data_IF_397816323287
#
_entry.id   IF_397816323287
#
_cell.length_a   1.000
_cell.length_b   1.000
_cell.length_c   1.000
_cell.angle_alpha   90.00
_cell.angle_beta   90.00
_cell.angle_gamma   90.00
#
_symmetry.space_group_name_H-M   'P 1'
#
loop_
_entity.id
_entity.type
_entity.pdbx_description
1 polymer ?
#
# COMPACT_ATOMS: atom_id res chain seq x y z
N UNK A 1 -53.31 101.53 69.50
CA UNK A 1 -53.97 101.55 70.64
C UNK A 1 -52.70 100.28 71.23
N UNK A 2 -51.88 100.48 72.10
CA UNK A 2 -50.94 99.51 72.90
C UNK A 2 -50.58 99.01 72.95
N UNK A 3 -49.01 98.75 72.64
CA UNK A 3 -47.94 98.68 73.77
C UNK A 3 -47.40 97.22 73.68
N UNK A 4 -46.18 97.50 73.30
CA UNK A 4 -44.70 96.90 74.29
C UNK A 4 -44.42 95.89 74.64
N UNK A 5 -43.50 94.77 74.21
CA UNK A 5 -42.10 95.02 75.23
C UNK A 5 -41.61 94.01 74.12
N UNK A 6 -39.63 94.70 74.25
CA UNK A 6 -38.78 94.64 73.89
C UNK A 6 -38.43 93.56 75.48
N UNK A 7 -37.48 92.57 75.09
CA UNK A 7 -36.93 91.67 75.54
C UNK A 7 -35.55 91.28 74.76
N UNK A 8 -34.17 91.16 75.04
CA UNK A 8 -32.69 91.28 74.36
C UNK A 8 -32.34 90.03 74.88
N UNK A 9 -31.11 89.94 74.38
CA UNK A 9 -30.34 88.62 74.01
C UNK A 9 -29.48 88.11 75.28
N UNK A 10 -29.80 86.49 75.09
CA UNK A 10 -29.17 85.14 75.92
C UNK A 10 -27.52 84.87 75.17
N UNK A 11 -27.21 85.45 75.16
CA UNK A 11 -25.36 84.79 75.06
C UNK A 11 -25.35 83.50 75.06
N UNK A 12 -25.10 82.54 74.15
CA UNK A 12 -24.96 80.99 74.03
C UNK A 12 -23.49 80.91 73.59
N UNK A 13 -22.59 80.92 74.66
CA UNK A 13 -21.21 80.63 73.74
C UNK A 13 -20.79 79.05 73.86
N UNK A 14 -21.67 77.97 73.97
CA UNK A 14 -21.42 76.86 73.43
C UNK A 14 -21.26 76.32 72.43
N UNK A 15 -21.93 77.07 71.01
CA UNK A 15 -22.28 76.50 69.69
C UNK A 15 -20.83 76.82 69.41
N UNK A 16 -19.92 77.36 69.26
CA UNK A 16 -18.47 77.73 68.50
C UNK A 16 -17.51 76.53 68.79
N UNK A 17 -17.66 76.18 69.81
CA UNK A 17 -16.63 74.82 69.99
C UNK A 17 -17.34 73.37 69.46
N UNK A 18 -18.80 73.05 69.76
CA UNK A 18 -18.97 71.91 68.61
C UNK A 18 -18.78 72.00 67.25
N UNK A 19 -19.06 73.23 67.02
CA UNK A 19 -18.91 73.69 65.39
C UNK A 19 -17.16 73.41 65.23
N UNK A 20 -16.21 73.52 65.50
CA UNK A 20 -14.95 73.58 65.45
C UNK A 20 -14.59 71.77 65.96
N UNK A 21 -15.00 71.38 66.93
CA UNK A 21 -14.87 69.80 67.05
C UNK A 21 -15.22 69.43 66.12
N UNK A 22 -16.70 69.59 65.21
CA UNK A 22 -17.00 68.56 63.92
C UNK A 22 -16.86 69.22 62.88
N UNK A 23 -15.47 70.35 62.44
CA UNK A 23 -14.72 70.28 61.42
C UNK A 23 -13.51 69.73 61.95
N UNK A 24 -13.20 69.84 62.83
CA UNK A 24 -11.84 68.34 63.31
C UNK A 24 -11.85 67.71 62.52
N UNK A 25 -13.33 66.90 63.40
CA UNK A 25 -13.57 65.68 63.00
C UNK A 25 -13.32 65.16 61.43
N UNK A 26 -14.23 65.99 60.74
CA UNK A 26 -14.77 65.70 59.46
C UNK A 26 -13.37 66.31 58.49
N UNK A 27 -12.29 66.80 59.05
CA UNK A 27 -11.01 67.13 58.19
C UNK A 27 -10.39 65.70 58.74
N UNK A 28 -10.09 65.16 60.14
CA UNK A 28 -9.20 63.94 60.36
C UNK A 28 -10.36 62.63 59.44
N UNK A 29 -11.40 62.42 59.51
CA UNK A 29 -12.30 61.66 58.58
C UNK A 29 -11.28 61.71 57.48
N UNK A 30 -11.57 62.55 56.44
CA UNK A 30 -11.34 63.06 55.25
C UNK A 30 -9.96 63.11 54.65
N UNK A 31 -8.99 63.31 55.72
CA UNK A 31 -7.57 63.08 55.98
C UNK A 31 -7.71 61.11 55.59
N UNK A 32 -8.41 60.71 57.27
CA UNK A 32 -8.37 58.98 57.15
C UNK A 32 -8.65 58.29 55.95
N UNK A 33 -10.01 58.91 55.27
CA UNK A 33 -10.21 58.56 53.95
C UNK A 33 -9.12 58.73 52.89
N UNK A 34 -8.80 59.56 52.82
CA UNK A 34 -7.83 59.89 51.34
C UNK A 34 -6.47 58.87 51.71
N UNK A 35 -6.18 58.49 52.74
CA UNK A 35 -4.81 57.70 53.18
C UNK A 35 -5.43 56.22 53.18
N UNK A 36 -6.73 55.91 52.99
CA UNK A 36 -7.14 54.58 52.70
C UNK A 36 -7.54 54.10 51.49
N UNK A 37 -7.85 55.46 50.50
CA UNK A 37 -8.00 55.21 48.80
C UNK A 37 -6.58 54.77 48.16
N UNK A 38 -5.31 54.90 48.73
CA UNK A 38 -4.19 54.63 47.73
C UNK A 38 -3.95 53.66 47.84
N UNK A 39 -4.42 52.21 48.21
CA UNK A 39 -3.95 51.04 47.87
C UNK A 39 -4.34 50.74 46.13
N UNK A 40 -3.46 51.21 45.07
CA UNK A 40 -3.55 50.56 43.67
C UNK A 40 -3.75 49.02 44.19
N UNK A 41 -4.89 48.69 43.32
CA UNK A 41 -4.67 46.74 43.52
C UNK A 41 -3.66 46.40 42.74
N UNK A 42 -2.25 45.53 43.21
CA UNK A 42 -1.54 44.94 42.80
C UNK A 42 -1.93 44.49 41.40
N UNK A 43 -1.58 44.76 40.53
CA UNK A 43 -1.62 44.16 38.94
C UNK A 43 -1.56 42.99 39.64
N UNK A 44 -2.60 41.80 39.00
CA UNK A 44 -2.69 40.74 38.92
C UNK A 44 -1.99 40.29 38.36
N UNK A 45 -1.13 39.55 38.83
CA UNK A 45 -0.03 38.42 37.76
C UNK A 45 -0.54 38.61 36.43
N UNK A 46 -0.58 38.28 34.91
CA UNK A 46 -1.30 37.60 33.79
C UNK A 46 -1.32 36.31 34.10
N UNK A 47 -2.46 36.35 34.06
CA UNK A 47 -2.74 34.56 34.46
C UNK A 47 -1.71 33.89 33.30
N UNK A 48 -1.00 33.03 34.10
CA UNK A 48 -0.38 31.93 32.94
C UNK A 48 -0.66 31.34 32.15
N UNK A 49 -1.14 31.29 30.82
CA UNK A 49 -1.78 30.59 30.22
C UNK A 49 -1.63 28.87 29.68
N UNK A 50 -2.11 28.17 30.23
CA UNK A 50 -1.48 26.56 30.30
C UNK A 50 -1.55 26.03 28.71
N UNK A 51 -0.54 25.52 28.24
CA UNK A 51 0.28 25.21 26.64
C UNK A 51 0.91 23.67 27.06
N UNK A 52 0.49 22.95 25.76
CA UNK A 52 1.66 21.91 25.81
C UNK A 52 2.97 21.90 25.03
N UNK A 53 4.13 21.61 25.35
CA UNK A 53 5.32 21.43 24.71
C UNK A 53 5.40 20.21 23.75
N UNK A 54 6.15 20.40 22.79
CA UNK A 54 7.30 19.34 22.34
C UNK A 54 8.62 19.63 22.27
N UNK A 55 10.24 18.70 22.40
CA UNK A 55 11.01 19.11 22.37
C UNK A 55 11.37 19.01 21.06
N UNK A 56 12.05 19.87 20.64
CA UNK A 56 12.89 19.51 18.83
C UNK A 56 14.18 18.75 19.31
N UNK A 57 13.91 17.62 18.25
CA UNK A 57 14.88 16.66 18.08
C UNK A 57 15.51 16.49 16.86
N UNK A 58 16.59 15.75 16.97
CA UNK A 58 17.49 15.36 15.81
C UNK A 58 17.20 13.72 15.69
N UNK A 59 16.42 13.70 14.28
CA UNK A 59 16.28 12.57 13.92
C UNK A 59 16.25 12.22 12.47
N UNK A 60 16.46 10.94 11.89
CA UNK A 60 16.30 10.34 10.89
C UNK A 60 14.92 10.48 10.24
N UNK A 61 14.32 11.39 9.50
CA UNK A 61 12.78 11.75 8.52
C UNK A 61 13.16 11.08 7.34
N UNK A 62 11.96 9.94 7.14
CA UNK A 62 11.60 9.31 5.75
C UNK A 62 10.87 10.30 4.83
N UNK A 63 11.43 10.66 3.74
CA UNK A 63 10.24 11.32 2.93
C UNK A 63 9.47 10.46 1.99
N UNK A 64 8.70 10.55 2.01
CA UNK A 64 7.24 9.95 1.01
C UNK A 64 6.92 10.81 0.04
N UNK A 65 6.65 9.63 -1.16
CA UNK A 65 5.45 10.03 -1.79
C UNK A 65 4.18 9.14 -2.03
N UNK A 66 2.79 9.78 -1.97
CA UNK A 66 1.76 8.98 -2.03
C UNK A 66 1.30 9.16 -2.75
N UNK A 67 0.28 7.83 -3.41
CA UNK A 67 0.27 7.93 -4.73
C UNK A 67 -1.05 6.90 -4.50
N UNK A 68 -2.39 7.01 -6.11
CA UNK A 68 -3.36 6.06 -5.65
C UNK A 68 -3.05 4.96 -6.86
N UNK A 69 -2.89 3.87 -6.40
CA UNK A 69 -2.76 2.37 -7.40
C UNK A 69 -4.04 1.78 -6.90
N UNK A 70 -3.96 0.63 -8.06
CA UNK A 70 -4.47 -0.31 -8.11
C UNK A 70 -3.52 -1.71 -8.21
N UNK A 71 -4.59 -2.54 -8.20
CA UNK A 71 -3.75 -4.15 -8.00
C UNK A 71 -3.88 -4.93 -9.07
N UNK A 72 -3.03 -5.29 -10.37
CA UNK A 72 -3.47 -5.81 -11.42
C UNK A 72 -3.35 -6.92 -10.82
N UNK A 73 -3.85 -8.34 -11.54
CA UNK A 73 -3.67 -9.46 -11.40
C UNK A 73 -2.18 -9.77 -12.40
N UNK A 74 -0.82 -10.33 -11.46
CA UNK A 74 0.43 -10.48 -12.47
C UNK A 74 0.36 -11.02 -13.94
N UNK A 75 -0.62 -12.42 -13.72
CA UNK A 75 -0.96 -13.13 -15.25
C UNK A 75 -2.42 -13.66 -14.78
N UNK A 76 -3.15 -13.62 -15.85
CA UNK A 76 -4.77 -14.40 -15.84
C UNK A 76 -4.77 -15.13 -17.05
N UNK A 77 -4.74 -16.33 -16.94
CA UNK A 77 -4.68 -17.27 -17.83
C UNK A 77 -6.31 -17.78 -18.16
N UNK A 78 -7.08 -17.62 -18.90
CA UNK A 78 -8.01 -18.56 -18.96
C UNK A 78 -7.88 -19.59 -19.76
N UNK A 79 -8.44 -20.65 -18.87
CA UNK A 79 -8.03 -22.17 -19.63
C UNK A 79 -9.07 -22.65 -20.12
N UNK A 80 -8.99 -23.41 -21.48
CA UNK A 80 -9.55 -23.59 -22.71
C UNK A 80 -8.99 -25.08 -22.91
N UNK A 81 -9.81 -26.26 -23.40
CA UNK A 81 -9.67 -27.34 -24.52
C UNK A 81 -9.10 -26.99 -25.26
N UNK A 82 -7.53 -28.04 -25.52
CA UNK A 82 -7.56 -28.58 -26.52
C UNK A 82 -7.55 -28.77 -27.70
N UNK A 83 -8.73 -30.32 -26.96
CA UNK A 83 -9.34 -31.09 -28.09
C UNK A 83 -10.94 -31.01 -27.54
N UNK A 84 -11.44 -31.95 -28.68
CA UNK A 84 -13.36 -31.76 -28.75
C UNK A 84 -13.35 -32.90 -27.82
N UNK A 85 -14.05 -32.78 -26.70
CA UNK A 85 -14.53 -33.79 -26.48
C UNK A 85 -15.65 -33.71 -25.23
N UNK A 86 -16.08 -35.00 -24.63
CA UNK A 86 -16.79 -34.99 -23.74
C UNK A 86 -16.17 -34.48 -21.80
N UNK A 87 -16.59 -33.67 -21.18
CA UNK A 87 -15.72 -33.11 -19.62
C UNK A 87 -16.73 -34.57 -18.89
N UNK A 88 -15.46 -35.43 -18.59
CA UNK A 88 -16.25 -36.37 -17.38
C UNK A 88 -15.60 -36.15 -16.12
N UNK A 89 -14.65 -35.16 -15.61
CA UNK A 89 -14.34 -34.98 -14.18
C UNK A 89 -13.63 -33.82 -14.49
N UNK A 90 -14.05 -32.91 -13.29
CA UNK A 90 -13.33 -31.79 -12.49
C UNK A 90 -12.74 -31.81 -11.54
N UNK A 91 -11.50 -31.60 -11.56
CA UNK A 91 -10.58 -32.13 -10.25
C UNK A 91 -10.48 -30.85 -9.11
N UNK A 92 -10.68 -29.34 -9.37
CA UNK A 92 -10.81 -28.57 -8.47
C UNK A 92 -11.91 -27.96 -7.79
N UNK A 93 -11.53 -27.44 -6.64
CA UNK A 93 -13.00 -26.61 -6.00
C UNK A 93 -12.81 -24.80 -6.79
N UNK A 94 -13.63 -24.42 -6.56
CA UNK A 94 -13.44 -23.02 -7.17
C UNK A 94 -12.78 -22.01 -6.25
N UNK A 95 -12.33 -21.18 -6.36
CA UNK A 95 -11.32 -20.69 -5.48
C UNK A 95 -10.25 -20.90 -4.79
N UNK A 96 -9.91 -22.35 -4.91
CA UNK A 96 -8.68 -23.16 -4.63
C UNK A 96 -7.33 -23.12 -5.01
N UNK A 97 -6.30 -22.78 -4.50
CA UNK A 97 -5.22 -22.55 -5.02
C UNK A 97 -4.56 -23.66 -5.91
N UNK A 98 -4.36 -23.57 -7.07
CA UNK A 98 -3.69 -24.82 -7.70
C UNK A 98 -2.55 -24.52 -8.50
N UNK A 99 -1.42 -24.99 -8.10
CA UNK A 99 0.31 -25.55 -9.06
C UNK A 99 0.06 -25.64 -10.16
N UNK A 100 1.29 -24.91 -11.31
CA UNK A 100 1.40 -25.35 -12.12
C UNK A 100 1.47 -27.03 -12.54
N UNK A 101 1.18 -27.35 -13.85
CA UNK A 101 1.08 -29.08 -13.81
C UNK A 101 -0.14 -29.52 -12.99
N UNK A 102 -0.74 -29.44 -12.11
CA UNK A 102 -1.76 -29.74 -11.27
C UNK A 102 -3.34 -30.07 -12.64
N UNK A 103 -3.86 -31.52 -12.04
CA UNK A 103 -5.20 -31.51 -13.18
C UNK A 103 -6.40 -31.04 -12.96
N UNK A 104 -6.91 -30.16 -13.88
CA UNK A 104 -8.12 -29.20 -13.22
C UNK A 104 -9.18 -30.01 -13.74
N UNK A 105 -8.89 -30.53 -15.36
CA UNK A 105 -10.60 -31.10 -15.68
C UNK A 105 -9.74 -32.67 -16.50
N UNK A 106 -10.06 -33.52 -16.84
CA UNK A 106 -10.20 -34.66 -17.84
C UNK A 106 -11.45 -34.48 -18.55
N UNK A 107 -11.03 -34.73 -20.22
CA UNK A 107 -11.80 -34.90 -20.73
C UNK A 107 -12.18 -36.98 -21.25
N UNK A 108 -12.44 -37.22 -22.08
CA UNK A 108 -13.38 -38.77 -22.10
C UNK A 108 -12.11 -39.30 -23.13
N UNK A 109 -10.73 -39.63 -22.95
CA UNK A 109 -9.43 -40.28 -23.14
C UNK A 109 -10.02 -41.85 -24.64
N UNK A 110 -10.90 -41.80 -24.43
CA UNK A 110 -11.16 -42.98 -25.23
C UNK A 110 -10.99 -43.18 -26.44
N UNK A 111 -11.13 -42.20 -27.30
CA UNK A 111 -11.42 -42.18 -28.75
C UNK A 111 -9.65 -42.12 -29.11
N UNK A 112 -8.87 -40.88 -28.32
CA UNK A 112 -7.35 -40.42 -28.03
C UNK A 112 -6.74 -41.48 -27.97
N UNK A 113 -6.89 -42.84 -27.06
CA UNK A 113 -6.15 -44.16 -26.58
C UNK A 113 -6.38 -44.72 -28.11
N UNK A 114 -7.96 -44.82 -28.41
CA UNK A 114 -7.82 -45.99 -29.58
C UNK A 114 -6.89 -45.53 -30.61
N UNK A 115 -6.90 -44.18 -31.19
CA UNK A 115 -6.20 -43.59 -32.05
C UNK A 115 -4.67 -43.72 -32.08
N UNK A 116 -4.18 -43.95 -30.86
CA UNK A 116 -2.61 -44.00 -30.03
C UNK A 116 -1.86 -45.49 -30.22
N UNK A 117 -3.59 -46.37 -29.86
CA UNK A 117 -3.30 -47.81 -29.86
C UNK A 117 -3.13 -48.05 -31.66
N UNK A 118 -3.99 -47.58 -32.40
CA UNK A 118 -3.76 -47.90 -34.01
C UNK A 118 -2.17 -47.36 -34.54
N UNK A 119 -2.31 -46.09 -33.80
CA UNK A 119 -0.63 -45.75 -34.73
C UNK A 119 0.36 -47.16 -34.11
N UNK A 120 0.26 -47.26 -32.89
CA UNK A 120 1.22 -48.31 -32.63
C UNK A 120 1.27 -49.52 -33.06
N UNK A 121 0.19 -50.20 -33.34
CA UNK A 121 -0.15 -51.15 -34.18
C UNK A 121 0.46 -51.24 -35.47
N UNK A 122 0.32 -49.66 -36.19
CA UNK A 122 0.42 -49.49 -37.52
C UNK A 122 2.06 -49.60 -37.43
N UNK A 123 2.68 -48.83 -36.52
CA UNK A 123 4.17 -49.17 -36.61
C UNK A 123 4.80 -50.65 -36.49
N UNK A 124 4.33 -51.64 -35.62
CA UNK A 124 4.98 -52.95 -35.33
C UNK A 124 4.52 -53.87 -36.22
N UNK A 125 3.53 -52.93 -37.00
CA UNK A 125 3.29 -53.92 -38.59
C UNK A 125 4.94 -53.82 -39.36
N UNK A 126 4.75 -52.39 -39.97
CA UNK A 126 6.00 -51.90 -40.69
C UNK A 126 7.16 -52.51 -39.88
N UNK A 127 7.74 -52.94 -38.79
CA UNK A 127 8.91 -53.17 -38.08
C UNK A 127 9.10 -54.51 -38.60
N UNK A 128 7.68 -55.46 -38.62
CA UNK A 128 7.60 -56.66 -38.82
C UNK A 128 7.72 -56.79 -40.26
N UNK A 129 7.35 -55.58 -41.08
CA UNK A 129 7.93 -55.84 -42.70
C UNK A 129 9.42 -55.23 -42.39
N UNK A 130 9.40 -54.81 -41.88
CA UNK A 130 11.56 -54.33 -42.05
C UNK A 130 12.64 -55.26 -41.75
N UNK A 131 11.69 -56.00 -40.81
CA UNK A 131 12.51 -57.37 -40.42
C UNK A 131 12.71 -58.53 -41.72
N UNK A 132 11.57 -58.71 -42.28
CA UNK A 132 11.46 -59.40 -43.41
C UNK A 132 12.30 -58.98 -44.39
N UNK A 133 12.11 -57.51 -44.70
CA UNK A 133 12.78 -57.09 -46.13
C UNK A 133 14.33 -57.06 -45.71
N UNK A 134 14.57 -57.26 -44.27
CA UNK A 134 16.32 -56.92 -44.22
C UNK A 134 17.25 -58.23 -44.33
N UNK A 135 15.78 -59.72 -43.86
CA UNK A 135 16.83 -61.16 -44.26
C UNK A 135 16.87 -61.18 -45.56
N UNK A 136 15.43 -60.96 -46.22
CA UNK A 136 15.63 -60.96 -47.66
C UNK A 136 16.53 -60.45 -48.79
N UNK A 137 17.13 -59.67 -48.25
CA UNK A 137 18.13 -58.37 -48.34
C UNK A 137 19.33 -59.03 -48.28
N UNK A 138 19.53 -59.50 -47.23
CA UNK A 138 20.54 -60.67 -46.71
C UNK A 138 20.86 -61.51 -47.45
N UNK A 139 19.93 -62.64 -47.87
CA UNK A 139 19.98 -64.03 -49.23
C UNK A 139 20.39 -63.31 -49.92
N UNK A 140 19.51 -62.12 -51.04
CA UNK A 140 20.06 -61.26 -52.19
C UNK A 140 21.43 -60.80 -52.09
N UNK A 141 21.81 -60.56 -51.25
CA UNK A 141 23.15 -60.09 -51.23
C UNK A 141 24.15 -61.16 -51.71
N UNK A 142 23.92 -62.25 -50.28
CA UNK A 142 24.64 -63.51 -50.51
C UNK A 142 24.59 -64.34 -51.81
N UNK A 143 23.60 -64.58 -52.27
CA UNK A 143 23.26 -65.40 -53.87
C UNK A 143 24.09 -64.44 -54.73
N UNK A 144 23.98 -62.90 -54.70
CA UNK A 144 24.94 -61.95 -55.48
C UNK A 144 26.38 -62.44 -55.59
N UNK A 145 26.70 -62.29 -54.65
CA UNK A 145 28.36 -62.93 -54.37
C UNK A 145 28.61 -64.08 -54.48
N UNK A 146 27.74 -65.04 -55.12
CA UNK A 146 27.90 -66.09 -55.55
C UNK A 146 27.59 -66.20 -56.92
N UNK A 147 27.33 -65.31 -57.61
CA UNK A 147 26.63 -65.25 -59.32
C UNK A 147 25.65 -65.67 -59.78
N UNK A 148 24.44 -65.79 -58.23
CA UNK A 148 23.53 -66.56 -58.69
C UNK A 148 22.10 -66.01 -58.71
N UNK A 149 22.55 -64.53 -58.41
CA UNK A 149 21.34 -63.44 -58.71
C UNK A 149 21.97 -61.77 -58.93
N UNK A 150 21.28 -60.91 -59.26
CA UNK A 150 21.40 -60.04 -59.98
C UNK A 150 21.61 -58.70 -58.99
N UNK A 151 22.53 -57.85 -59.37
CA UNK A 151 22.85 -56.88 -58.52
C UNK A 151 21.54 -55.81 -58.59
N UNK A 152 20.59 -55.51 -59.72
CA UNK A 152 19.47 -54.99 -59.54
C UNK A 152 18.33 -55.60 -58.85
N UNK A 153 18.46 -56.94 -58.42
CA UNK A 153 17.50 -57.05 -57.34
C UNK A 153 17.94 -56.99 -55.86
N UNK A 154 19.15 -56.83 -55.87
CA UNK A 154 19.56 -56.66 -54.65
C UNK A 154 19.33 -54.98 -54.17
N UNK A 155 19.50 -54.20 -55.27
CA UNK A 155 18.95 -52.72 -55.48
C UNK A 155 17.35 -52.87 -54.23
N UNK A 156 16.65 -53.24 -55.53
CA UNK A 156 15.55 -53.15 -55.27
C UNK A 156 15.07 -53.35 -54.00
N UNK A 157 15.55 -54.45 -53.77
CA UNK A 157 15.49 -55.23 -52.07
C UNK A 157 16.00 -53.96 -50.92
N UNK A 158 17.24 -53.01 -51.06
CA UNK A 158 17.86 -52.35 -50.54
C UNK A 158 16.63 -51.25 -50.55
N UNK A 159 15.96 -50.95 -52.05
CA UNK A 159 15.30 -49.84 -51.49
C UNK A 159 14.27 -50.51 -50.86
N UNK A 160 13.79 -50.92 -50.56
CA UNK A 160 12.05 -51.53 -49.89
C UNK A 160 12.91 -51.70 -48.56
N UNK A 161 13.83 -51.89 -47.90
CA UNK A 161 14.62 -51.77 -46.55
C UNK A 161 14.28 -50.29 -46.31
N UNK A 162 14.74 -49.35 -47.49
CA UNK A 162 14.86 -47.70 -46.97
C UNK A 162 13.39 -47.55 -46.65
N UNK A 163 12.58 -48.05 -47.93
CA UNK A 163 11.19 -47.70 -47.74
C UNK A 163 10.56 -47.64 -46.64
N UNK A 164 10.39 -49.42 -45.70
CA UNK A 164 9.75 -49.83 -44.43
C UNK A 164 10.98 -49.03 -43.47
N UNK A 165 11.95 -48.32 -43.42
CA UNK A 165 12.29 -47.51 -42.34
C UNK A 165 11.80 -45.67 -42.88
N UNK A 166 11.58 -45.50 -43.69
CA UNK A 166 10.97 -44.50 -44.21
C UNK A 166 9.40 -44.34 -43.42
N UNK A 167 9.10 -45.92 -44.05
CA UNK A 167 7.89 -45.57 -43.28
C UNK A 167 7.02 -45.75 -42.16
N UNK A 168 8.78 -46.51 -41.16
CA UNK A 168 8.48 -47.01 -39.36
C UNK A 168 8.85 -44.61 -38.86
N UNK A 169 9.71 -44.16 -39.89
CA UNK A 169 9.77 -42.67 -39.01
C UNK A 169 8.66 -42.20 -39.41
N UNK A 170 7.99 -42.30 -40.62
CA UNK A 170 6.63 -41.61 -40.42
C UNK A 170 5.47 -42.04 -39.34
N UNK A 171 5.38 -43.31 -38.91
CA UNK A 171 4.74 -44.16 -38.12
C UNK A 171 4.95 -43.61 -36.61
N UNK A 172 6.29 -43.15 -36.46
CA UNK A 172 6.78 -42.40 -35.06
C UNK A 172 6.03 -41.29 -34.46
N UNK A 173 6.28 -40.61 -36.07
CA UNK A 173 5.48 -38.92 -35.93
C UNK A 173 3.80 -39.49 -36.04
N UNK A 174 3.55 -40.25 -36.21
CA UNK A 174 1.61 -40.04 -35.96
C UNK A 174 1.70 -40.84 -34.81
N UNK A 175 2.52 -41.58 -33.92
CA UNK A 175 2.29 -41.90 -32.77
C UNK A 175 2.70 -40.83 -31.85
N UNK A 176 3.53 -39.68 -32.00
CA UNK A 176 3.89 -38.65 -31.22
C UNK A 176 2.76 -37.96 -31.53
N UNK A 177 2.32 -37.84 -32.48
CA UNK A 177 1.12 -36.77 -32.83
C UNK A 177 -0.39 -37.20 -31.69
N UNK A 178 -0.65 -38.33 -31.82
CA UNK A 178 -1.65 -39.43 -31.17
C UNK A 178 -1.32 -38.95 -29.67
N UNK A 179 -0.33 -39.74 -29.07
CA UNK A 179 0.22 -39.01 -27.82
C UNK A 179 -0.20 -37.79 -27.32
N UNK A 180 -0.02 -36.61 -28.29
CA UNK A 180 0.34 -35.33 -27.75
C UNK A 180 -1.32 -35.12 -27.67
N UNK A 181 -2.45 -35.11 -28.57
CA UNK A 181 -3.68 -35.20 -28.83
C UNK A 181 -4.23 -35.95 -27.10
N UNK A 182 -4.02 -36.95 -26.64
CA UNK A 182 -4.37 -37.92 -25.53
C UNK A 182 -4.07 -36.99 -24.34
N UNK A 183 -2.66 -36.70 -24.27
CA UNK A 183 -2.15 -35.86 -23.58
C UNK A 183 -2.85 -34.47 -23.40
N UNK A 184 -3.47 -33.94 -24.08
CA UNK A 184 -4.76 -32.77 -24.04
C UNK A 184 -5.63 -32.88 -23.71
N UNK A 185 -6.63 -34.85 -23.44
CA UNK A 185 -7.18 -34.78 -23.07
C UNK A 185 -7.02 -34.46 -21.90
N UNK A 186 -6.07 -34.81 -20.41
CA UNK A 186 -6.03 -34.04 -19.40
C UNK A 186 -5.31 -32.50 -19.39
N UNK A 187 -6.60 -31.77 -18.74
CA UNK A 187 -6.44 -29.83 -19.06
C UNK A 187 -5.51 -29.92 -17.58
N UNK A 188 -4.39 -29.60 -17.39
CA UNK A 188 -3.67 -29.11 -16.59
C UNK A 188 -3.43 -27.06 -15.86
N UNK A 189 -3.00 -26.71 -15.06
CA UNK A 189 -2.94 -25.78 -14.50
C UNK A 189 -1.61 -25.22 -15.17
N UNK A 190 -1.89 -24.21 -16.40
CA UNK A 190 -0.90 -23.32 -16.76
C UNK A 190 0.66 -22.70 -15.85
N UNK A 191 -0.06 -21.87 -14.83
CA UNK A 191 0.65 -21.36 -14.14
C UNK A 191 -0.03 -21.92 -12.55
N UNK A 192 0.84 -21.40 -11.83
CA UNK A 192 0.60 -20.98 -10.39
C UNK A 192 -0.36 -20.06 -9.74
N UNK A 193 -1.76 -20.12 -9.35
CA UNK A 193 -2.40 -19.42 -8.82
C UNK A 193 -3.68 -19.79 -8.73
N UNK A 194 -5.06 -18.64 -8.02
CA UNK A 194 -6.34 -19.22 -7.22
C UNK A 194 -7.26 -19.37 -8.59
N UNK A 195 -8.00 -20.68 -8.40
CA UNK A 195 -9.06 -21.01 -9.79
C UNK A 195 -10.05 -19.88 -9.19
N UNK A 196 -10.52 -19.65 -10.53
CA UNK A 196 -11.99 -18.60 -10.53
C UNK A 196 -13.30 -19.64 -10.63
N UNK A 197 -14.42 -19.16 -10.87
CA UNK A 197 -15.43 -19.79 -11.22
C UNK A 197 -15.37 -20.78 -12.39
N UNK A 198 -16.09 -21.76 -12.54
CA UNK A 198 -16.41 -22.71 -12.86
C UNK A 198 -16.89 -22.73 -14.22
N UNK A 199 -16.76 -22.67 -15.17
CA UNK A 199 -17.93 -22.09 -16.58
C UNK A 199 -18.36 -23.24 -17.27
N UNK A 200 -18.14 -24.60 -17.33
CA UNK A 200 -18.06 -25.53 -17.84
C UNK A 200 -18.79 -26.68 -17.11
N UNK A 201 -19.74 -27.74 -16.99
CA UNK A 201 -19.95 -28.11 -16.21
C UNK A 201 -19.61 -29.63 -16.69
N UNK A 202 -19.41 -30.38 -15.28
CA UNK A 202 -19.04 -32.09 -16.09
C UNK A 202 -20.35 -32.50 -16.53
N UNK A 203 -20.08 -33.54 -18.18
CA UNK A 203 -21.31 -33.72 -18.55
C UNK A 203 -21.10 -33.27 -19.79
N UNK A 204 -20.65 -31.89 -20.37
CA UNK A 204 -20.81 -31.12 -21.48
C UNK A 204 -19.50 -31.08 -22.52
N UNK A 205 -20.20 -31.51 -23.82
CA UNK A 205 -18.98 -31.73 -24.71
C UNK A 205 -18.52 -30.11 -24.95
N UNK A 206 -16.83 -30.56 -24.68
CA UNK A 206 -16.05 -28.80 -25.02
C UNK A 206 -15.81 -29.02 -26.71
N UNK A 207 -15.08 -27.89 -27.33
CA UNK A 207 -14.49 -27.93 -28.18
C UNK A 207 -13.04 -27.01 -28.20
N UNK A 208 -12.07 -27.36 -28.86
CA UNK A 208 -10.86 -26.68 -28.96
C UNK A 208 -11.34 -25.68 -29.65
N UNK A 209 -12.40 -24.97 -30.08
CA UNK A 209 -12.69 -23.44 -30.95
C UNK A 209 -13.44 -22.67 -29.72
N UNK A 210 -13.90 -23.16 -28.51
CA UNK A 210 -14.66 -22.31 -27.76
C UNK A 210 -14.18 -21.65 -26.96
N UNK A 211 -15.25 -20.05 -27.38
CA UNK A 211 -14.07 -19.21 -26.86
C UNK A 211 -14.68 -18.81 -24.67
N UNK A 212 -15.49 -19.56 -24.29
CA UNK A 212 -15.49 -19.81 -23.12
C UNK A 212 -14.38 -20.32 -22.73
N UNK A 213 -13.99 -20.29 -21.21
CA UNK A 213 -13.12 -21.02 -20.88
C UNK A 213 -13.43 -22.14 -19.88
N UNK A 214 -12.85 -23.02 -19.73
CA UNK A 214 -13.48 -24.50 -18.51
C UNK A 214 -13.48 -23.26 -17.02
N UNK A 215 -12.44 -22.40 -17.22
CA UNK A 215 -12.30 -21.91 -15.18
C UNK A 215 -10.71 -20.57 -15.66
N UNK A 216 -10.90 -19.59 -15.27
CA UNK A 216 -9.96 -18.73 -15.31
C UNK A 216 -8.92 -18.81 -14.08
N UNK A 217 -7.81 -18.99 -14.36
CA UNK A 217 -6.40 -18.89 -13.27
C UNK A 217 -5.86 -17.61 -13.21
N UNK A 218 -6.05 -17.37 -12.01
CA UNK A 218 -5.89 -15.77 -11.24
C UNK A 218 -4.97 -15.83 -10.38
N UNK A 219 -3.16 -15.01 -10.95
CA UNK A 219 -1.58 -15.23 -10.12
C UNK A 219 -2.37 -14.33 -8.79
N UNK A 220 -1.96 -14.45 -7.85
CA UNK A 220 -2.80 -13.69 -6.81
C UNK A 220 -1.38 -13.23 -5.93
N UNK A 221 -0.21 -14.22 -6.38
CA UNK A 221 1.40 -14.30 -5.17
C UNK A 221 2.16 -14.14 -6.56
N UNK A 222 3.23 -13.81 -6.45
CA UNK A 222 3.24 -12.72 -5.86
C UNK A 222 2.35 -11.24 -6.57
N UNK A 223 2.13 -10.32 -6.00
CA UNK A 223 1.16 -9.68 -6.25
C UNK A 223 1.72 -7.88 -7.12
N UNK A 224 1.17 -7.15 -8.03
CA UNK A 224 1.59 -6.45 -8.55
C UNK A 224 1.04 -5.24 -8.09
N UNK A 225 1.62 -3.79 -8.11
CA UNK A 225 0.29 -2.86 -7.92
C UNK A 225 1.24 -1.40 -9.04
N UNK A 226 0.29 -0.90 -9.22
CA UNK A 226 0.42 -0.28 -10.66
C UNK A 226 -0.37 1.44 -10.52
N UNK A 227 0.73 2.39 -9.53
CA UNK A 227 0.40 3.30 -9.30
C UNK A 227 0.43 4.73 -10.09
N UNK A 228 0.45 5.93 -9.39
CA UNK A 228 0.55 7.06 -9.78
C UNK A 228 1.06 8.33 -9.33
N UNK A 229 2.51 9.00 -9.41
CA UNK A 229 2.54 10.05 -9.05
C UNK A 229 2.84 10.76 -9.55
N UNK A 230 3.15 12.19 -9.30
CA UNK A 230 3.00 13.50 -10.02
C UNK A 230 4.55 13.58 -10.66
N UNK A 231 4.57 14.19 -11.83
CA UNK A 231 5.80 14.74 -12.09
C UNK A 231 6.95 14.91 -11.97
N UNK A 232 6.65 15.90 -11.01
CA UNK A 232 7.29 16.06 -10.14
C UNK A 232 8.55 15.37 -9.40
N UNK A 233 7.97 14.22 -9.02
CA UNK A 233 9.11 13.08 -8.30
C UNK A 233 9.66 12.69 -8.94
N UNK A 234 9.92 12.57 -10.17
CA UNK A 234 10.27 11.40 -11.46
C UNK A 234 11.81 11.84 -10.31
N UNK A 235 12.34 12.47 -10.98
CA UNK A 235 13.76 12.68 -10.73
C UNK A 235 14.32 12.56 -9.19
N UNK A 236 13.45 12.44 -8.22
CA UNK A 236 13.64 11.49 -6.97
C UNK A 236 13.31 10.29 -6.87
N UNK A 237 12.29 9.75 -7.93
CA UNK A 237 12.56 8.57 -7.78
C UNK A 237 13.41 7.82 -8.27
N UNK A 238 14.02 8.24 -9.43
CA UNK A 238 15.28 7.74 -10.52
C UNK A 238 16.19 7.95 -9.77
N UNK A 239 16.68 9.06 -9.12
CA UNK A 239 17.90 9.02 -8.05
C UNK A 239 17.78 8.28 -7.06
N UNK A 240 16.55 7.83 -6.25
CA UNK A 240 16.25 6.58 -5.21
C UNK A 240 16.43 5.02 -5.85
N UNK A 241 16.63 5.04 -6.80
CA UNK A 241 16.59 3.97 -7.62
C UNK A 241 17.64 3.83 -8.37
N UNK A 242 18.83 4.57 -8.49
CA UNK A 242 20.28 4.38 -8.70
C UNK A 242 20.82 4.25 -7.45
N UNK A 243 20.30 4.23 -6.00
CA UNK A 243 20.79 4.49 -4.98
C UNK A 243 20.80 2.74 -4.15
N UNK A 244 19.37 2.33 -4.63
CA UNK A 244 19.25 1.20 -4.46
C UNK A 244 17.58 0.70 -4.65
N UNK A 245 16.59 -0.82 -4.00
CA UNK A 245 15.72 -0.96 -4.56
C UNK A 245 15.20 -0.06 -3.38
N UNK A 246 13.92 0.83 -4.25
CA UNK A 246 13.17 1.43 -3.21
C UNK A 246 11.99 0.78 -2.76
N UNK A 247 11.68 1.22 -1.44
CA UNK A 247 10.45 0.51 -0.73
C UNK A 247 9.13 0.82 -1.22
N UNK A 248 7.95 0.64 -1.33
CA UNK A 248 7.00 0.74 -1.53
C UNK A 248 5.56 -0.08 -0.33
N UNK A 249 4.97 0.97 0.21
CA UNK A 249 4.16 0.54 1.46
C UNK A 249 2.21 0.31 0.36
N UNK A 250 1.39 -0.27 0.75
CA UNK A 250 0.75 -0.16 0.20
C UNK A 250 -0.05 -0.18 1.07
N UNK A 251 -1.15 0.51 1.20
CA UNK A 251 -2.30 0.82 2.37
C UNK A 251 -3.98 0.20 1.86
N UNK A 252 -4.80 0.36 2.69
CA UNK A 252 -6.49 0.11 2.20
C UNK A 252 -6.41 1.48 1.99
N UNK A 253 -8.13 1.28 1.08
CA UNK A 253 -8.47 2.65 0.85
C UNK A 253 -8.56 4.23 1.97
N UNK A 254 -8.86 3.53 2.81
CA UNK A 254 -8.80 4.81 4.34
C UNK A 254 -7.72 4.89 5.07
N UNK A 255 -6.48 3.80 4.42
CA UNK A 255 -5.13 4.90 4.84
C UNK A 255 -4.41 4.52 6.12
N UNK A 256 -5.52 3.48 6.74
CA UNK A 256 -5.49 3.06 8.02
C UNK A 256 -4.44 1.34 7.97
N UNK A 257 -4.55 0.74 7.54
CA UNK A 257 -4.09 -1.27 7.51
C UNK A 257 -3.67 -0.92 6.77
N UNK A 258 -2.38 -1.46 6.70
CA UNK A 258 -0.89 -2.40 6.14
C UNK A 258 -1.41 -3.26 5.24
N UNK A 259 -1.48 -3.16 3.96
CA UNK A 259 -1.84 -4.77 3.40
C UNK A 259 -0.53 -4.94 3.31
N UNK A 260 0.94 -4.23 2.73
CA UNK A 260 2.36 -4.89 2.64
C UNK A 260 2.86 -3.50 2.09
N UNK A 261 4.29 -4.71 2.27
CA UNK A 261 5.53 -3.92 1.43
C UNK A 261 6.14 -4.52 0.29
N UNK A 262 6.32 -4.00 -0.81
CA UNK A 262 7.17 -4.12 -1.59
C UNK A 262 8.49 -3.33 -2.35
N UNK A 263 8.90 -3.45 -3.41
CA UNK A 263 9.37 -3.02 -4.53
C UNK A 263 9.72 -2.16 -5.44
N UNK A 264 10.06 -0.93 -5.94
CA UNK A 264 9.41 -0.37 -7.14
C UNK A 264 10.75 -1.37 -8.36
N UNK A 265 9.76 -1.93 -9.57
CA UNK A 265 10.25 -2.60 -10.46
C UNK A 265 10.32 -2.00 -11.56
N UNK A 266 9.82 -1.23 -12.29
CA UNK A 266 10.24 -0.05 -12.72
C UNK A 266 8.75 1.43 -13.02
N UNK A 267 9.38 2.10 -13.65
CA UNK A 267 8.45 3.63 -13.74
C UNK A 267 8.43 3.38 -15.93
N UNK A 268 7.39 3.79 -15.73
CA UNK A 268 6.87 3.89 -17.21
C UNK A 268 7.60 4.78 -18.02
N UNK A 269 8.04 4.42 -18.76
CA UNK A 269 8.52 5.71 -20.11
C UNK A 269 7.60 6.71 -20.38
N UNK A 270 6.73 6.79 -20.56
CA UNK A 270 5.48 7.68 -21.33
C UNK A 270 4.75 8.58 -19.57
N UNK A 271 5.15 9.77 -19.50
CA UNK A 271 4.26 11.07 -18.40
C UNK A 271 3.12 10.70 -19.48
N UNK A 272 1.90 11.11 -18.25
CA UNK A 272 0.51 10.83 -18.67
C UNK A 272 0.39 12.77 -18.67
N UNK A 273 0.55 13.27 -19.91
CA UNK A 273 -0.02 14.83 -20.16
C UNK A 273 -1.26 15.07 -19.43
N UNK A 274 -2.17 14.41 -19.15
CA UNK A 274 -3.66 14.97 -19.48
C UNK A 274 -3.68 14.76 -17.49
N UNK A 275 -2.59 14.30 -17.08
CA UNK A 275 -3.02 14.00 -15.63
C UNK A 275 -1.48 14.76 -15.08
N UNK A 276 -0.81 15.12 -15.72
CA UNK A 276 1.22 15.51 -15.10
C UNK A 276 1.55 14.66 -14.15
N UNK A 277 1.35 12.95 -14.41
CA UNK A 277 1.95 11.90 -13.80
C UNK A 277 2.55 11.04 -14.44
N UNK A 278 3.74 10.59 -13.57
CA UNK A 278 4.17 9.01 -13.66
C UNK A 278 3.28 8.18 -13.44
N UNK A 279 3.61 6.93 -14.13
CA UNK A 279 3.49 5.55 -13.61
C UNK A 279 4.41 4.56 -13.62
N UNK A 280 4.43 3.71 -12.08
CA UNK A 280 5.48 3.34 -11.50
C UNK A 280 4.31 1.70 -11.14
N UNK A 281 5.30 0.90 -11.54
CA UNK A 281 4.78 -0.66 -10.99
C UNK A 281 5.89 -1.00 -10.12
N UNK A 282 5.03 -1.65 -8.61
CA UNK A 282 5.72 -2.02 -7.96
C UNK A 282 5.34 -3.91 -7.93
N UNK A 283 6.57 -4.76 -7.07
CA UNK A 283 6.22 -5.58 -6.82
C UNK A 283 6.24 -5.93 -5.54
N UNK A 284 5.24 -7.35 -4.88
CA UNK A 284 5.02 -7.15 -3.31
C UNK A 284 5.11 -8.88 -3.76
N UNK A 285 5.37 -9.33 -2.57
CA UNK A 285 4.85 -10.66 -2.16
C UNK A 285 4.01 -11.55 -2.30
N UNK A 286 3.55 -10.78 -1.44
CA UNK A 286 1.18 -11.10 -1.11
C UNK A 286 1.28 -12.67 -0.69
N UNK A 287 2.22 -13.08 0.58
CA UNK A 287 2.46 -14.41 0.99
C UNK A 287 0.97 -14.73 2.06
N UNK A 288 0.40 -13.57 2.18
CA UNK A 288 -0.81 -13.49 2.56
C UNK A 288 -2.12 -13.30 2.59
N UNK A 289 -2.07 -12.68 0.90
CA UNK A 289 -3.33 -12.69 -0.08
C UNK A 289 -4.05 -11.25 0.26
N UNK A 290 -3.25 -10.41 0.91
CA UNK A 290 -4.12 -9.23 1.32
C UNK A 290 -4.48 -8.11 0.47
N UNK A 291 -3.04 -8.21 -0.36
CA UNK A 291 -3.37 -7.66 -1.92
C UNK A 291 -4.58 -8.09 -2.93
N UNK A 292 -5.59 -7.86 -3.15
CA UNK A 292 -6.36 -8.86 -4.05
C UNK A 292 -6.74 -8.05 -5.23
N UNK A 293 -6.15 -9.22 -6.55
CA UNK A 293 -6.87 -8.18 -7.76
C UNK A 293 -7.84 -7.66 -7.86
N UNK A 294 -7.53 -6.45 -8.62
CA UNK A 294 -9.00 -5.01 -8.91
C UNK A 294 -9.03 -4.34 -7.50
N UNK A 295 -8.54 -4.51 -6.25
CA UNK A 295 -8.18 -3.95 -5.48
C UNK A 295 -7.38 -1.96 -5.58
N UNK A 296 -8.30 -0.91 -5.63
CA UNK A 296 -7.67 0.14 -5.03
C UNK A 296 -6.83 0.30 -3.91
N UNK A 297 -5.64 0.79 -3.50
CA UNK A 297 -4.75 0.89 -2.73
C UNK A 297 -4.02 2.50 -2.78
N UNK A 298 -3.85 2.97 -1.72
CA UNK A 298 -2.73 3.81 -1.13
C UNK A 298 -1.54 3.69 -1.16
N UNK A 299 -0.53 4.29 -1.57
CA UNK A 299 0.40 3.79 -1.93
C UNK A 299 1.54 4.86 -1.39
N UNK A 300 2.57 4.17 -0.82
CA UNK A 300 3.73 5.42 0.08
C UNK A 300 5.18 4.76 -0.45
N UNK A 301 5.67 5.19 -1.05
CA UNK A 301 6.83 5.43 -1.64
C UNK A 301 8.10 6.03 -0.93
N UNK A 302 9.16 5.55 -0.80
CA UNK A 302 10.46 6.11 0.13
C UNK A 302 11.40 6.51 -0.61
N UNK A 303 11.34 7.73 -0.85
CA UNK A 303 12.04 8.71 -1.84
C UNK A 303 13.93 8.55 -1.67
N UNK A 304 13.50 8.63 -0.12
CA UNK A 304 14.98 9.64 0.89
C UNK A 304 14.46 9.57 2.35
N UNK A 305 15.52 9.49 2.97
CA UNK A 305 15.78 9.33 4.34
C UNK A 305 16.55 10.82 4.81
N UNK A 306 16.54 11.74 4.66
CA UNK A 306 16.98 12.83 5.34
C UNK A 306 17.44 12.50 7.15
N UNK A 307 18.76 12.25 6.95
CA UNK A 307 19.76 11.68 8.38
C UNK A 307 19.71 13.16 8.99
N UNK A 308 19.33 12.38 9.91
CA UNK A 308 20.22 13.70 11.23
C UNK A 308 19.70 15.26 11.20
N UNK A 309 18.60 15.15 11.08
CA UNK A 309 17.69 16.64 10.85
C UNK A 309 16.85 17.11 11.84
N UNK A 310 16.78 18.61 12.19
CA UNK A 310 16.02 18.76 13.07
C UNK A 310 14.97 18.70 13.06
N UNK A 311 13.77 18.01 13.37
CA UNK A 311 12.24 17.97 13.53
C UNK A 311 11.44 18.19 14.79
N UNK A 312 10.15 18.54 14.02
CA UNK A 312 9.53 18.84 14.97
C UNK A 312 8.21 18.38 14.58
N UNK A 313 7.25 18.47 15.87
CA UNK A 313 6.11 18.24 15.35
C UNK A 313 4.98 19.05 14.52
N UNK A 314 4.61 18.40 13.49
CA UNK A 314 3.84 19.32 12.48
C UNK A 314 2.50 20.29 13.32
N UNK A 315 2.25 20.52 14.62
CA UNK A 315 1.40 20.88 15.45
C UNK A 315 2.06 22.15 15.84
N UNK A 316 3.39 21.83 15.98
CA UNK A 316 4.05 22.95 16.48
C UNK A 316 4.36 24.14 15.36
N UNK A 317 4.25 24.06 14.12
CA UNK A 317 3.96 24.90 12.92
C UNK A 317 2.90 26.01 12.78
N UNK A 318 3.36 27.33 13.09
CA UNK A 318 2.18 28.12 12.87
C UNK A 318 1.81 29.14 11.00
N UNK A 319 0.92 29.22 10.71
CA UNK A 319 1.24 30.17 9.32
C UNK A 319 0.86 31.35 10.04
N UNK A 320 1.59 32.84 9.93
CA UNK A 320 1.80 33.71 10.10
C UNK A 320 1.40 34.76 8.78
N UNK A 321 1.56 35.95 8.57
CA UNK A 321 1.55 36.95 7.41
C UNK A 321 2.82 37.18 6.75
N UNK A 322 3.99 36.74 7.55
CA UNK A 322 5.55 36.46 7.23
C UNK A 322 6.27 34.98 6.92
N UNK A 323 5.06 34.31 6.91
CA UNK A 323 5.59 32.42 6.53
C UNK A 323 5.11 31.76 7.83
N UNK A 324 6.04 30.80 7.85
CA UNK A 324 5.85 29.82 9.03
C UNK A 324 6.68 30.11 10.61
N UNK A 325 5.95 30.10 11.39
CA UNK A 325 6.33 30.40 12.70
C UNK A 325 6.25 29.13 14.18
N UNK A 326 7.17 28.96 14.73
CA UNK A 326 6.96 28.54 15.94
C UNK A 326 6.56 29.14 17.33
N UNK A 327 6.01 28.87 18.41
CA UNK A 327 6.37 29.62 19.88
C UNK A 327 7.33 28.72 20.46
N UNK A 328 8.49 29.11 20.45
CA UNK A 328 9.51 28.90 21.77
C UNK A 328 9.59 29.00 22.99
N UNK A 329 9.53 28.18 23.99
CA UNK A 329 9.35 29.33 25.36
C UNK A 329 11.01 28.66 25.73
N UNK A 330 11.32 30.18 26.24
CA UNK A 330 12.27 30.75 26.69
C UNK A 330 12.58 30.71 28.39
N UNK A 331 14.06 31.16 28.46
CA UNK A 331 14.01 30.95 30.08
C UNK A 331 12.89 31.91 30.69
N UNK A 332 12.49 31.03 32.29
CA UNK A 332 11.35 31.95 32.76
C UNK A 332 10.04 31.84 32.07
N UNK A 333 9.69 30.79 31.15
CA UNK A 333 8.61 30.32 30.80
C UNK A 333 7.36 31.31 30.17
N UNK A 334 8.43 32.31 29.26
CA UNK A 334 7.66 33.29 28.56
C UNK A 334 7.46 32.80 27.35
N UNK A 335 6.74 33.12 26.22
CA UNK A 335 6.77 32.44 24.36
C UNK A 335 7.31 33.30 23.84
N UNK A 336 8.35 33.14 22.89
CA UNK A 336 9.03 33.72 21.99
C UNK A 336 8.60 33.22 20.58
N UNK A 337 8.07 34.35 19.60
CA UNK A 337 7.60 33.44 18.67
C UNK A 337 8.70 33.83 16.97
N UNK A 338 9.11 32.54 16.94
CA UNK A 338 10.26 32.58 16.02
C UNK A 338 9.85 32.08 14.40
N UNK A 339 10.54 33.11 13.48
CA UNK A 339 10.29 32.37 12.20
C UNK A 339 10.90 31.29 12.19
N UNK A 340 10.10 30.41 11.13
CA UNK A 340 10.66 29.31 10.65
C UNK A 340 10.88 28.95 9.46
N UNK A 341 12.35 28.45 9.04
CA UNK A 341 12.12 27.86 7.26
C UNK A 341 11.35 26.29 7.32
N UNK A 342 11.03 25.65 6.78
CA UNK A 342 10.26 24.28 6.86
C UNK A 342 10.71 23.40 5.76
N UNK A 343 11.00 22.36 5.76
CA UNK A 343 11.15 21.59 4.62
C UNK A 343 10.22 20.65 4.44
N UNK A 344 9.34 19.35 4.08
CA UNK A 344 9.06 18.37 3.98
C UNK A 344 8.54 17.82 5.14
N UNK A 345 7.07 17.65 5.44
CA UNK A 345 6.40 17.39 6.48
C UNK A 345 5.78 16.04 5.78
N UNK A 346 5.94 15.06 7.19
CA UNK A 346 5.78 13.72 7.06
C UNK A 346 5.59 12.96 8.35
N UNK A 347 4.47 12.75 8.47
CA UNK A 347 4.04 11.26 9.94
C UNK A 347 4.16 12.47 10.48
N UNK A 348 3.57 13.92 10.31
CA UNK A 348 2.98 14.62 11.77
C UNK A 348 4.48 14.94 11.79
N UNK A 349 5.49 14.85 11.59
CA UNK A 349 7.00 15.92 11.87
C UNK A 349 6.93 16.81 11.11
N UNK A 350 7.78 17.98 10.85
CA UNK A 350 8.22 18.60 10.05
C UNK A 350 9.55 19.16 10.32
N UNK A 351 10.02 18.91 9.25
CA UNK A 351 11.80 19.13 9.21
C UNK A 351 11.57 20.75 9.02
N UNK A 352 13.07 21.05 9.83
CA UNK A 352 13.52 22.62 10.18
C UNK A 352 14.75 22.70 10.12
N UNK A 353 14.70 23.45 8.51
CA UNK A 353 16.14 24.29 8.03
C UNK A 353 16.85 24.69 8.78
N UNK A 354 15.76 26.43 9.27
CA UNK A 354 16.47 27.21 10.03
C UNK A 354 15.53 27.98 11.02
N UNK A 355 15.56 28.86 12.52
CA UNK A 355 15.14 28.94 13.55
C UNK A 355 14.76 28.14 14.57
N UNK A 356 14.90 26.79 14.63
CA UNK A 356 14.91 25.88 16.09
C UNK A 356 16.26 25.32 16.28
N UNK A 357 16.73 25.45 17.76
CA UNK A 357 17.74 24.84 17.98
C UNK A 357 17.24 23.26 18.38
N UNK A 358 18.29 22.02 18.64
CA UNK A 358 18.25 20.83 19.36
C UNK A 358 17.84 21.20 20.41
N UNK A 359 16.77 20.71 21.51
CA UNK A 359 16.25 20.55 22.55
C UNK A 359 15.16 22.12 23.11
N UNK A 360 14.82 22.51 22.18
CA UNK A 360 14.22 24.25 21.62
C UNK A 360 12.88 23.23 22.45
N UNK A 361 12.01 23.74 23.53
CA UNK A 361 10.55 24.01 23.63
C UNK A 361 9.62 24.30 23.07
N UNK A 362 9.02 23.66 22.01
CA UNK A 362 8.03 24.71 21.20
C UNK A 362 6.96 23.85 21.78
N UNK A 363 5.77 25.04 21.57
CA UNK A 363 4.08 24.86 21.75
C UNK A 363 3.29 24.67 20.81
N UNK A 364 2.74 22.97 21.38
CA UNK A 364 2.33 22.01 20.34
C UNK A 364 0.46 22.06 20.14
N UNK A 365 -0.12 22.78 21.73
CA UNK A 365 -1.18 22.73 22.23
C UNK A 365 -1.26 24.46 22.83
N UNK A 366 -2.06 25.03 22.62
CA UNK A 366 -2.59 26.51 23.28
C UNK A 366 -1.98 28.13 22.75
N UNK A 367 -1.66 27.82 21.42
CA UNK A 367 -0.96 28.41 20.99
C UNK A 367 -1.51 29.80 20.42
N UNK A 368 -2.65 29.53 20.11
CA UNK A 368 -3.83 30.87 19.70
C UNK A 368 -4.37 31.70 20.66
N UNK A 369 -3.77 31.55 21.97
CA UNK A 369 -3.87 32.54 23.17
C UNK A 369 -2.28 33.36 23.44
N UNK A 370 -1.48 32.57 22.41
CA UNK A 370 0.03 33.05 22.74
C UNK A 370 0.37 34.98 22.33
N UNK A 371 0.72 35.14 23.03
CA UNK A 371 1.53 36.37 22.27
C UNK A 371 2.71 36.80 23.12
N UNK A 372 3.87 37.44 22.13
CA UNK A 372 5.21 37.71 22.59
C UNK A 372 4.79 37.71 23.99
N UNK A 373 6.06 37.63 24.84
CA UNK A 373 6.20 37.68 26.20
C UNK A 373 5.46 36.92 27.09
N UNK A 374 3.87 36.55 26.10
CA UNK A 374 3.11 35.93 27.23
C UNK A 374 3.71 35.07 28.49
N UNK A 375 3.56 34.95 29.76
CA UNK A 375 3.67 34.21 30.73
C UNK A 375 2.71 32.57 30.49
N UNK A 376 3.68 31.41 30.73
CA UNK A 376 3.01 30.21 30.22
C UNK A 376 3.62 29.22 31.50
N UNK A 377 2.22 27.98 31.74
CA UNK A 377 2.20 27.34 32.22
C UNK A 377 2.34 25.84 31.96
N UNK A 378 3.15 25.21 31.87
CA UNK A 378 3.67 23.68 30.61
C UNK A 378 2.77 22.87 31.42
N UNK A 379 1.91 22.52 30.70
CA UNK A 379 1.11 20.93 31.15
C UNK A 379 1.66 20.18 30.45
N UNK A 380 1.51 18.58 30.61
CA UNK A 380 1.45 17.40 30.21
C UNK A 380 0.18 17.28 28.94
N UNK A 381 0.96 17.28 27.42
CA UNK A 381 0.02 16.92 26.72
C UNK A 381 -1.44 16.17 27.18
N UNK A 382 -2.16 16.48 26.80
CA UNK A 382 -3.44 15.49 27.43
C UNK A 382 -3.56 14.37 26.46
N UNK A 383 -3.15 13.16 26.90
CA UNK A 383 -3.11 11.89 25.86
C UNK A 383 -5.05 11.69 25.59
N UNK A 384 -5.07 11.63 24.39
CA UNK A 384 -5.76 11.40 24.30
C UNK A 384 -6.26 10.37 24.59
N UNK A 385 -7.36 9.99 25.05
CA UNK A 385 -7.43 8.31 25.74
C UNK A 385 -8.50 7.40 24.56
N UNK A 386 -7.62 7.06 23.67
CA UNK A 386 -8.13 6.53 22.64
C UNK A 386 -9.33 5.25 23.85
N UNK A 387 -10.71 5.37 23.16
CA UNK A 387 -11.27 4.83 24.70
C UNK A 387 -11.70 3.20 23.74
N UNK A 388 -10.73 1.93 24.11
CA UNK A 388 -11.04 0.71 24.42
C UNK A 388 -11.73 0.21 25.09
N UNK A 389 -13.18 0.93 25.64
CA UNK A 389 -14.26 0.25 26.31
C UNK A 389 -14.95 -0.38 25.30
N UNK A 390 -14.97 -0.48 23.99
CA UNK A 390 -15.70 -1.67 23.57
C UNK A 390 -15.71 -3.07 23.47
N UNK A 391 -14.64 -3.92 24.14
CA UNK A 391 -14.26 -5.24 23.39
C UNK A 391 -14.74 -6.07 24.82
N UNK A 392 -15.41 -5.18 25.96
CA UNK A 392 -15.33 -6.21 26.96
C UNK A 392 -16.96 -6.58 27.69
N UNK A 393 -17.62 -6.18 26.74
CA UNK A 393 -19.36 -6.23 26.92
C UNK A 393 -19.86 -7.88 25.91
N UNK A 394 -18.80 -8.33 24.88
CA UNK A 394 -19.37 -9.31 24.44
C UNK A 394 -18.69 -10.75 25.15
N UNK A 395 -18.13 -11.01 26.11
CA UNK A 395 -17.65 -12.69 26.63
C UNK A 395 -18.00 -13.51 27.80
N UNK A 396 -19.54 -12.38 28.30
CA UNK A 396 -20.22 -12.97 29.37
C UNK A 396 -22.07 -12.98 28.76
N UNK A 397 -22.31 -13.73 27.67
CA UNK A 397 -23.24 -14.23 26.89
C UNK A 397 -22.48 -15.37 26.29
N UNK A 398 -22.43 -16.27 26.66
CA UNK A 398 -22.35 -17.77 26.14
C UNK A 398 -22.51 -18.83 27.19
#
# INVERSE_FOLDING_TARGET
MTTHRIRGPARNSGSIFALVLLVLAAGAGGVYWMRRGSEKPAAAAPAAIPISVAMAARQDVPIYASGLGTVPALNTVPVHSQVDGKLIQVLFTEGQHMKAGDVLAKIDPRLFQAALDQANAKKSQDEAQLVSAQKDLVRFTTLAVKSFETQQNVDQQQAKVDGFKAAIAADKAAIESAQTRLDYTTITAPIDGRVGFRQIDVGNIVHASDTTPLVVLTQTHPATVIFTLPESFLDDVRDAMTRGPVEVTAYDQNNVRMLGTGKILLIDAIIDQATATIRLKALFPNADEKLWPGEFVNVRVLIDTQQNVIAIPASAVQRGPNGFYAWAITGGNKAEMRPLETGATTNDVTIVTSGVKEGDRLVIEGQYKLQPDSVVTITPPRSVAINTAADSAAADQR
#
